data_IF_984869882706
#
_entry.id   IF_984869882706
#
_cell.length_a   1.000
_cell.length_b   1.000
_cell.length_c   1.000
_cell.angle_alpha   90.00
_cell.angle_beta   90.00
_cell.angle_gamma   90.00
#
_symmetry.space_group_name_H-M   'P 1'
#
loop_
_entity.id
_entity.type
_entity.pdbx_description
1 polymer ?
#
# COMPACT_ATOMS: atom_id res chain seq x y z
N UNK A 1 2.56 0.00 -46.60
CA UNK A 1 1.92 -0.73 -46.59
C UNK A 1 1.01 -1.05 -47.61
N UNK A 2 0.79 -2.05 -48.29
CA UNK A 2 0.00 -2.26 -49.33
C UNK A 2 -1.50 -2.67 -48.37
N UNK A 3 -2.67 -1.88 -48.90
CA UNK A 3 -4.26 -2.34 -48.73
C UNK A 3 -4.62 -3.78 -48.42
N UNK A 4 -4.73 -4.59 -47.19
CA UNK A 4 -4.98 -5.29 -47.08
C UNK A 4 -7.12 -6.07 -48.19
N UNK A 5 -7.12 -7.03 -47.78
CA UNK A 5 -8.67 -7.34 -48.33
C UNK A 5 -9.49 -7.41 -47.11
N UNK A 6 -10.23 -7.18 -46.75
CA UNK A 6 -11.63 -7.46 -45.78
C UNK A 6 -11.29 -8.74 -45.12
N UNK A 7 -11.23 -9.88 -46.10
CA UNK A 7 -11.42 -11.06 -45.33
C UNK A 7 -9.79 -11.68 -44.66
N UNK A 8 -8.90 -10.96 -45.04
CA UNK A 8 -7.77 -10.87 -44.24
C UNK A 8 -7.77 -10.36 -43.02
N UNK A 9 -8.61 -9.13 -42.94
CA UNK A 9 -8.59 -8.11 -41.95
C UNK A 9 -9.89 -8.89 -40.67
N UNK A 10 -10.54 -9.80 -41.27
CA UNK A 10 -11.97 -10.70 -40.86
C UNK A 10 -10.67 -11.98 -40.34
N UNK A 11 -10.20 -12.04 -40.72
CA UNK A 11 -9.36 -13.20 -39.92
C UNK A 11 -8.46 -12.75 -38.97
N UNK A 12 -8.35 -11.78 -38.40
CA UNK A 12 -7.45 -11.13 -36.85
C UNK A 12 -8.57 -11.20 -36.11
N UNK A 13 -9.88 -11.27 -35.87
CA UNK A 13 -10.47 -10.93 -34.92
C UNK A 13 -11.63 -11.70 -34.99
N UNK A 14 -12.30 -12.23 -33.70
CA UNK A 14 -13.52 -13.14 -33.88
C UNK A 14 -14.65 -11.94 -34.52
N UNK A 15 -15.64 -12.60 -35.07
CA UNK A 15 -16.97 -11.80 -35.31
C UNK A 15 -17.76 -11.04 -34.44
N UNK A 16 -17.88 -11.06 -33.67
CA UNK A 16 -18.12 -9.85 -32.27
C UNK A 16 -17.06 -8.68 -32.36
N UNK A 17 -15.73 -8.50 -32.76
CA UNK A 17 -15.22 -8.05 -32.83
C UNK A 17 -15.03 -7.06 -34.30
N UNK A 18 -14.91 -7.83 -34.88
CA UNK A 18 -15.42 -7.31 -36.29
C UNK A 18 -17.13 -6.28 -36.67
N UNK A 19 -17.84 -7.35 -36.32
CA UNK A 19 -19.03 -6.28 -36.46
C UNK A 19 -18.94 -5.06 -35.55
N UNK A 20 -18.44 -5.22 -34.65
CA UNK A 20 -18.45 -3.49 -33.63
C UNK A 20 -16.80 -2.83 -34.26
N UNK A 21 -16.12 -3.20 -35.13
CA UNK A 21 -15.32 -2.32 -35.91
C UNK A 21 -15.72 -1.65 -36.76
N UNK A 22 -16.92 -2.93 -37.40
CA UNK A 22 -17.61 -1.83 -38.64
C UNK A 22 -18.79 -0.98 -38.51
N UNK A 23 -19.21 -1.03 -37.03
CA UNK A 23 -20.03 0.00 -36.41
C UNK A 23 -19.53 1.38 -36.17
N UNK A 24 -17.94 1.23 -35.68
CA UNK A 24 -17.39 2.16 -35.82
C UNK A 24 -16.93 2.99 -37.27
N UNK A 25 -16.54 2.49 -38.16
CA UNK A 25 -16.31 2.87 -39.56
C UNK A 25 -17.47 3.53 -40.08
N UNK A 26 -18.75 3.03 -40.12
CA UNK A 26 -20.38 3.24 -40.55
C UNK A 26 -20.62 4.79 -39.78
N UNK A 27 -20.48 4.65 -38.45
CA UNK A 27 -20.52 6.11 -37.77
C UNK A 27 -19.37 6.88 -38.03
N UNK A 28 -18.18 6.98 -39.22
CA UNK A 28 -17.75 7.67 -38.71
C UNK A 28 -16.58 8.33 -38.49
N UNK A 29 -16.47 7.59 -37.19
CA UNK A 29 -15.41 7.90 -35.86
C UNK A 29 -14.05 7.62 -35.99
N UNK A 30 -13.52 7.66 -37.23
CA UNK A 30 -11.95 7.73 -37.56
C UNK A 30 -11.40 9.32 -37.93
N UNK A 31 -10.70 9.52 -37.39
CA UNK A 31 -10.17 10.72 -37.19
C UNK A 31 -8.81 10.74 -37.38
N UNK A 32 -8.41 11.73 -38.06
CA UNK A 32 -6.84 12.32 -38.37
C UNK A 32 -5.83 10.94 -38.87
N UNK A 33 -6.36 10.18 -40.00
CA UNK A 33 -5.81 8.78 -40.62
C UNK A 33 -4.42 9.14 -41.00
N UNK A 34 -3.65 8.81 -40.80
CA UNK A 34 -1.78 8.95 -41.70
C UNK A 34 -1.59 7.34 -41.83
N UNK A 35 -1.22 7.69 -43.00
CA UNK A 35 -0.15 6.75 -43.00
C UNK A 35 1.87 6.63 -43.82
N UNK A 36 2.50 5.88 -43.90
CA UNK A 36 3.71 5.97 -44.16
C UNK A 36 3.78 4.69 -44.91
N UNK A 37 5.19 4.33 -45.28
CA UNK A 37 5.53 3.28 -45.82
C UNK A 37 5.29 2.12 -44.91
N UNK A 38 5.29 1.71 -43.58
CA UNK A 38 5.26 0.29 -43.17
C UNK A 38 4.58 0.59 -41.50
N UNK A 39 3.86 1.98 -41.24
CA UNK A 39 2.71 2.13 -40.43
C UNK A 39 1.71 3.06 -41.14
N UNK A 40 0.19 2.27 -40.04
CA UNK A 40 -0.98 3.58 -40.42
C UNK A 40 -1.02 3.81 -38.77
N UNK A 41 -1.78 5.66 -38.98
CA UNK A 41 -1.84 5.97 -37.37
C UNK A 41 -3.14 6.12 -37.88
N UNK A 42 -4.30 6.07 -36.63
CA UNK A 42 -5.27 6.66 -36.67
C UNK A 42 -5.62 7.43 -35.87
N UNK A 43 -7.13 8.38 -34.98
CA UNK A 43 -7.56 8.38 -34.01
C UNK A 43 -9.22 8.23 -33.93
N UNK A 44 -9.38 7.52 -33.07
CA UNK A 44 -11.16 6.44 -33.00
C UNK A 44 -11.54 6.78 -32.02
N UNK A 45 -12.22 7.81 -32.41
CA UNK A 45 -13.57 8.36 -31.18
C UNK A 45 -14.71 7.18 -30.46
N UNK A 46 -14.09 7.18 -29.54
CA UNK A 46 -15.10 6.38 -28.05
C UNK A 46 -15.72 7.08 -27.11
N UNK A 47 -15.73 6.33 -25.75
CA UNK A 47 -16.00 7.55 -24.68
C UNK A 47 -14.69 8.57 -25.03
N UNK A 48 -13.73 8.55 -25.57
CA UNK A 48 -12.58 9.41 -25.48
C UNK A 48 -11.57 9.09 -26.82
N UNK A 49 -10.91 10.23 -27.45
CA UNK A 49 -10.30 9.69 -28.77
C UNK A 49 -9.09 8.60 -27.94
N UNK A 50 -9.25 7.77 -29.13
CA UNK A 50 -8.19 6.77 -28.96
C UNK A 50 -7.50 6.35 -30.03
N UNK A 51 -5.65 6.54 -29.57
CA UNK A 51 -4.89 6.54 -30.42
C UNK A 51 -4.26 5.23 -30.89
N UNK A 52 -4.62 4.93 -32.45
CA UNK A 52 -4.15 3.70 -33.24
C UNK A 52 -2.77 3.87 -33.99
N UNK A 53 -1.82 2.65 -33.45
CA UNK A 53 -0.89 2.93 -34.37
C UNK A 53 -0.98 0.84 -34.89
N UNK A 54 -0.62 1.01 -36.23
CA UNK A 54 -0.43 -0.14 -36.74
C UNK A 54 0.75 -0.70 -37.41
N UNK A 55 2.12 -1.21 -37.16
CA UNK A 55 3.10 -1.55 -38.02
C UNK A 55 3.08 -3.07 -38.84
N UNK A 56 3.41 -2.74 -40.06
CA UNK A 56 3.91 -4.16 -40.78
C UNK A 56 5.03 -4.50 -41.10
N UNK A 57 5.52 -5.48 -40.09
CA UNK A 57 6.89 -5.82 -40.51
C UNK A 57 7.20 -7.32 -40.61
N UNK A 58 7.87 -7.62 -42.03
CA UNK A 58 8.00 -8.64 -42.18
C UNK A 58 6.65 -10.07 -42.41
N UNK A 59 5.54 -9.27 -42.81
CA UNK A 59 4.16 -10.27 -42.94
C UNK A 59 3.59 -10.24 -41.73
N UNK A 60 4.18 -9.60 -40.47
CA UNK A 60 3.36 -9.67 -39.60
C UNK A 60 2.92 -8.11 -38.89
N UNK A 61 1.64 -7.96 -38.40
CA UNK A 61 0.92 -7.10 -37.87
C UNK A 61 0.84 -7.03 -36.41
N UNK A 62 1.41 -5.61 -36.41
CA UNK A 62 1.87 -5.25 -34.71
C UNK A 62 0.72 -3.73 -33.98
N UNK A 63 -0.48 -4.21 -33.74
CA UNK A 63 -1.20 -3.03 -33.30
C UNK A 63 -1.07 -2.72 -31.62
N UNK A 64 -0.72 -1.43 -31.47
CA UNK A 64 -1.00 -0.76 -30.21
C UNK A 64 -2.16 0.50 -30.53
N UNK A 65 -2.97 0.13 -29.49
CA UNK A 65 -4.08 0.84 -29.15
C UNK A 65 -4.28 1.51 -27.51
N UNK A 66 -4.44 2.95 -27.32
CA UNK A 66 -4.61 3.24 -26.21
C UNK A 66 -6.14 3.10 -25.22
N UNK A 67 -7.35 2.12 -25.94
CA UNK A 67 -7.86 1.47 -25.01
C UNK A 67 -7.84 0.64 -24.21
N UNK A 68 -8.89 0.24 -22.97
CA UNK A 68 -8.64 -0.54 -22.41
C UNK A 68 -8.80 -1.53 -22.61
N UNK A 69 -9.19 -2.37 -23.89
CA UNK A 69 -9.44 -3.82 -24.55
C UNK A 69 -7.86 -3.43 -24.83
N UNK A 70 -6.91 -3.09 -25.29
CA UNK A 70 -5.79 -3.42 -26.18
C UNK A 70 -5.04 -3.84 -24.93
N UNK A 71 -5.21 -4.06 -23.84
CA UNK A 71 -4.52 -5.28 -23.11
C UNK A 71 -5.11 -6.29 -22.83
N UNK A 72 -6.01 -6.61 -23.40
CA UNK A 72 -6.67 -8.34 -23.29
C UNK A 72 -6.40 -8.60 -24.69
N UNK A 73 -6.32 -8.04 -26.00
CA UNK A 73 -6.55 -8.65 -27.19
C UNK A 73 -5.48 -8.22 -27.99
N UNK A 74 -4.66 -8.85 -28.94
CA UNK A 74 -3.80 -8.21 -30.17
C UNK A 74 -4.62 -7.36 -31.18
N UNK A 75 -5.31 -7.28 -31.29
CA UNK A 75 -6.83 -6.15 -31.99
C UNK A 75 -7.56 -5.81 -31.19
N UNK A 76 -7.77 -5.06 -31.18
CA UNK A 76 -9.24 -4.67 -30.54
C UNK A 76 -10.06 -3.84 -31.53
N UNK A 77 -11.52 -3.82 -31.26
CA UNK A 77 -12.57 -3.20 -32.07
C UNK A 77 -11.59 -1.89 -33.22
N UNK A 78 -11.48 -0.70 -32.33
CA UNK A 78 -10.30 0.18 -32.95
C UNK A 78 -9.20 -0.12 -34.03
N UNK A 79 -8.63 -0.93 -33.12
CA UNK A 79 -7.16 -1.60 -34.68
C UNK A 79 -8.10 -1.98 -35.02
N UNK A 80 -9.03 -2.71 -35.48
CA UNK A 80 -9.95 -3.51 -36.83
C UNK A 80 -10.35 -2.44 -37.30
N UNK A 81 -11.18 -1.47 -36.67
CA UNK A 81 -12.10 -0.86 -37.42
C UNK A 81 -10.58 0.48 -38.51
N UNK A 82 -9.94 0.55 -37.90
CA UNK A 82 -8.37 1.36 -38.86
C UNK A 82 -7.49 0.94 -39.74
N UNK A 83 -7.68 -0.96 -39.86
CA UNK A 83 -7.35 -1.60 -41.16
C UNK A 83 -9.15 -2.13 -41.98
N UNK A 84 -10.32 -1.81 -41.75
CA UNK A 84 -10.80 -1.97 -42.23
C UNK A 84 -10.99 -0.98 -43.41
N UNK A 85 -10.86 0.43 -42.51
CA UNK A 85 -10.74 1.38 -43.04
C UNK A 85 -9.48 1.74 -44.28
N UNK A 86 -8.83 1.25 -44.12
CA UNK A 86 -7.00 1.28 -44.79
C UNK A 86 -7.73 -0.01 -46.14
N UNK A 87 -8.29 -1.07 -45.81
CA UNK A 87 -8.70 -2.12 -46.79
C UNK A 87 -9.66 -1.71 -47.49
N UNK A 88 -10.71 -0.32 -47.41
CA UNK A 88 -11.84 -0.01 -48.10
C UNK A 88 -11.50 1.43 -49.09
N UNK A 89 -11.07 2.08 -48.35
CA UNK A 89 -10.78 3.41 -48.71
C UNK A 89 -9.24 3.63 -48.34
N UNK A 90 -7.85 3.35 -48.63
CA UNK A 90 -6.85 3.71 -48.19
C UNK A 90 -6.17 5.05 -48.83
N UNK A 91 -6.84 5.93 -49.47
CA UNK A 91 -6.99 7.06 -49.86
C UNK A 91 -7.11 8.15 -49.03
N UNK A 92 -8.01 7.27 -47.58
CA UNK A 92 -8.34 8.55 -46.93
C UNK A 92 -7.13 8.76 -45.44
N UNK A 93 -6.21 7.81 -45.94
CA UNK A 93 -4.87 7.88 -45.32
C UNK A 93 -3.78 9.05 -45.90
N UNK A 94 -3.46 10.08 -45.74
CA UNK A 94 -2.85 10.90 -45.97
C UNK A 94 -1.32 10.41 -46.08
N UNK A 95 -0.41 10.54 -46.60
CA UNK A 95 0.99 10.04 -46.75
C UNK A 95 1.58 11.08 -46.16
N UNK A 96 2.12 10.88 -44.94
CA UNK A 96 3.22 11.76 -44.03
C UNK A 96 4.41 11.30 -43.58
N UNK A 97 5.37 11.71 -43.99
CA UNK A 97 6.83 11.76 -42.97
C UNK A 97 6.19 11.87 -41.48
N UNK A 98 6.72 10.98 -41.06
CA UNK A 98 6.65 10.42 -39.30
C UNK A 98 6.28 12.05 -38.50
N UNK A 99 5.39 12.24 -38.30
CA UNK A 99 4.89 13.10 -37.53
C UNK A 99 5.38 12.54 -36.13
N UNK A 100 7.07 12.43 -35.33
CA UNK A 100 7.26 12.60 -34.46
C UNK A 100 6.45 13.93 -34.20
N UNK A 101 4.98 13.57 -33.36
CA UNK A 101 4.74 14.79 -31.93
C UNK A 101 5.95 14.31 -31.24
N UNK A 102 6.83 15.45 -31.56
CA UNK A 102 7.42 15.94 -30.40
C UNK A 102 6.63 16.86 -29.41
N UNK A 103 6.15 16.38 -28.28
CA UNK A 103 5.64 17.04 -27.33
C UNK A 103 5.72 18.34 -27.70
N UNK A 104 4.81 19.24 -28.04
CA UNK A 104 4.94 20.52 -28.14
C UNK A 104 5.54 21.65 -26.96
N UNK A 105 6.84 21.84 -27.03
CA UNK A 105 7.96 23.04 -26.62
C UNK A 105 6.58 23.95 -25.59
N UNK A 106 6.33 23.61 -24.52
CA UNK A 106 5.41 24.32 -23.55
C UNK A 106 5.07 25.75 -24.07
N UNK A 107 3.90 25.58 -24.64
CA UNK A 107 2.94 27.43 -24.48
C UNK A 107 2.32 27.13 -23.74
N UNK A 108 2.96 28.14 -22.33
CA UNK A 108 2.30 27.75 -21.00
C UNK A 108 0.87 27.69 -20.77
N UNK A 109 -0.12 27.85 -21.86
CA UNK A 109 -1.62 27.82 -21.48
C UNK A 109 -2.68 26.94 -21.57
N UNK A 110 -1.90 25.53 -22.19
CA UNK A 110 -3.03 24.56 -22.32
C UNK A 110 -2.96 23.21 -21.85
N UNK A 111 -1.65 23.14 -21.23
CA UNK A 111 -1.52 21.79 -20.20
C UNK A 111 -2.62 21.82 -19.18
N UNK A 112 -2.53 22.93 -18.37
CA UNK A 112 -3.02 23.63 -17.52
C UNK A 112 -4.53 23.51 -17.46
N UNK A 113 -5.37 23.95 -18.68
CA UNK A 113 -6.64 23.47 -18.95
C UNK A 113 -6.85 21.70 -19.23
N UNK A 114 -6.32 20.92 -19.84
CA UNK A 114 -6.81 19.44 -19.88
C UNK A 114 -6.32 18.39 -18.46
N UNK A 115 -5.11 19.38 -18.26
CA UNK A 115 -4.59 18.42 -16.67
C UNK A 115 -5.74 18.80 -15.53
N UNK A 116 -6.34 19.97 -15.36
CA UNK A 116 -7.10 20.86 -14.67
C UNK A 116 -8.79 19.51 -14.97
N UNK A 117 -8.88 19.54 -16.23
CA UNK A 117 -10.51 19.07 -17.04
C UNK A 117 -10.30 17.63 -16.27
N UNK A 118 -9.03 16.75 -16.65
CA UNK A 118 -8.86 15.06 -16.51
C UNK A 118 -8.90 15.27 -14.74
N UNK A 119 -8.32 15.96 -14.18
CA UNK A 119 -8.54 16.19 -12.55
C UNK A 119 -9.71 16.56 -12.18
N UNK A 120 -10.24 17.16 -12.60
CA UNK A 120 -11.86 17.26 -12.29
C UNK A 120 -13.05 16.28 -13.01
N UNK A 121 -12.43 15.89 -13.97
CA UNK A 121 -13.70 14.37 -14.72
C UNK A 121 -13.39 13.87 -13.36
N UNK A 122 -12.03 13.31 -12.94
CA UNK A 122 -11.28 12.11 -12.02
C UNK A 122 -12.80 12.48 -10.38
N UNK A 123 -11.90 13.59 -10.04
CA UNK A 123 -12.53 14.32 -8.80
C UNK A 123 -14.28 13.93 -8.62
N UNK A 124 -15.15 13.63 -9.61
CA UNK A 124 -16.42 14.27 -10.06
C UNK A 124 -16.68 12.40 -10.02
N UNK A 125 -15.52 11.43 -10.44
CA UNK A 125 -15.98 10.11 -10.59
C UNK A 125 -15.54 9.89 -8.67
N UNK A 126 -14.60 10.15 -8.64
CA UNK A 126 -14.28 10.03 -6.97
C UNK A 126 -15.68 10.43 -5.86
N UNK A 127 -16.56 11.21 -6.31
CA UNK A 127 -17.56 11.88 -5.72
C UNK A 127 -18.49 11.24 -5.87
N UNK A 128 -18.64 10.70 -7.32
CA UNK A 128 -20.08 9.52 -7.73
C UNK A 128 -19.91 8.54 -6.71
N UNK A 129 -18.82 7.85 -6.62
CA UNK A 129 -18.38 6.43 -5.81
C UNK A 129 -18.54 6.54 -4.96
N UNK A 130 -18.25 7.45 -4.10
CA UNK A 130 -18.13 8.06 -2.36
C UNK A 130 -20.18 7.87 -2.53
N UNK A 131 -20.94 8.69 -3.43
CA UNK A 131 -21.97 9.18 -2.85
C UNK A 131 -23.10 7.61 -2.94
N UNK A 132 -22.48 6.61 -4.10
CA UNK A 132 -23.05 5.44 -3.82
C UNK A 132 -22.87 4.63 -2.82
N UNK A 133 -21.39 4.91 -2.32
CA UNK A 133 -21.22 3.76 -0.82
C UNK A 133 -21.81 4.29 0.16
N UNK A 134 -22.22 5.73 0.12
CA UNK A 134 -22.80 6.41 1.22
C UNK A 134 -24.31 5.62 1.25
N UNK A 135 -25.22 5.87 -0.19
CA UNK A 135 -26.29 5.44 -0.27
C UNK A 135 -26.20 3.79 0.32
N UNK A 136 -25.46 3.24 -0.39
CA UNK A 136 -25.05 1.43 0.43
C UNK A 136 -25.12 1.10 1.45
N UNK A 137 -24.47 2.17 2.51
CA UNK A 137 -24.28 2.51 3.99
C UNK A 137 -25.26 2.70 4.52
N UNK A 138 -26.27 3.38 4.17
CA UNK A 138 -27.64 3.85 4.66
C UNK A 138 -28.57 2.58 4.50
N UNK A 139 -28.70 2.35 3.47
CA UNK A 139 -29.46 1.38 2.46
C UNK A 139 -29.33 -0.10 3.70
N UNK A 140 -28.13 -0.06 3.57
CA UNK A 140 -27.69 -1.59 4.83
C UNK A 140 -27.99 -1.18 6.02
N UNK A 141 -27.70 0.01 6.58
CA UNK A 141 -27.92 0.53 8.33
C UNK A 141 -29.86 0.39 8.18
N UNK A 142 -30.31 0.56 7.60
CA UNK A 142 -32.18 0.73 7.39
C UNK A 142 -32.71 -0.73 7.01
N UNK A 143 -32.03 -2.11 6.66
CA UNK A 143 -32.19 -2.95 6.40
C UNK A 143 -31.85 -4.30 7.46
N UNK A 144 -31.16 -3.78 8.41
CA UNK A 144 -30.08 -4.34 9.33
C UNK A 144 -29.17 -5.49 8.30
N UNK A 145 -28.60 -6.35 8.99
CA UNK A 145 -27.89 -7.55 8.77
C UNK A 145 -28.65 -8.61 8.15
N UNK A 146 -29.44 -9.31 8.81
CA UNK A 146 -30.46 -10.27 8.80
C UNK A 146 -31.28 -10.34 7.63
N UNK A 147 -31.92 -8.67 7.08
CA UNK A 147 -32.08 -8.21 5.97
C UNK A 147 -31.50 -8.44 4.71
N UNK A 148 -30.06 -8.49 4.66
CA UNK A 148 -29.16 -8.80 3.56
C UNK A 148 -29.57 -9.50 2.23
N UNK A 149 -29.66 -9.61 1.98
CA UNK A 149 -29.81 -10.26 0.38
C UNK A 149 -28.74 -10.65 -0.49
N UNK A 150 -28.44 -11.72 -0.89
CA UNK A 150 -27.36 -11.93 -1.75
C UNK A 150 -27.00 -11.14 -2.76
N UNK A 151 -28.25 -10.51 -3.69
CA UNK A 151 -27.83 -10.07 -4.82
C UNK A 151 -27.43 -8.31 -4.21
N UNK A 152 -27.92 -7.83 -3.14
CA UNK A 152 -27.43 -6.51 -2.80
C UNK A 152 -26.11 -6.90 -1.59
N UNK A 153 -25.29 -8.07 -1.30
CA UNK A 153 -24.08 -8.50 -1.28
C UNK A 153 -23.20 -8.35 -2.11
N UNK A 154 -23.65 -8.53 -3.47
CA UNK A 154 -23.10 -8.83 -4.59
C UNK A 154 -22.81 -7.09 -5.40
N UNK A 155 -24.03 -6.31 -4.64
CA UNK A 155 -23.51 -5.22 -4.96
C UNK A 155 -22.66 -4.17 -4.00
N UNK A 156 -22.33 -4.56 -3.05
CA UNK A 156 -21.58 -3.86 -1.80
C UNK A 156 -20.15 -4.20 -2.64
N UNK A 157 -20.26 -5.41 -3.02
CA UNK A 157 -18.92 -6.31 -4.02
C UNK A 157 -17.95 -5.46 -4.96
N UNK A 158 -19.16 -4.91 -5.54
CA UNK A 158 -19.01 -4.67 -6.84
C UNK A 158 -18.37 -3.12 -6.55
N UNK A 159 -18.73 -2.03 -5.43
CA UNK A 159 -18.20 -0.80 -5.21
C UNK A 159 -16.23 -1.26 -5.34
N UNK A 160 -16.29 -1.91 -4.68
CA UNK A 160 -14.59 -1.85 -3.83
C UNK A 160 -13.58 -1.87 -5.06
N UNK A 161 -13.79 -2.30 -6.50
CA UNK A 161 -12.68 -1.95 -7.38
C UNK A 161 -13.16 -0.65 -8.20
N UNK A 162 -14.49 -0.20 -7.95
CA UNK A 162 -14.10 1.24 -7.81
C UNK A 162 -13.50 2.55 -7.12
N UNK A 163 -13.70 1.71 -6.50
CA UNK A 163 -12.63 2.95 -5.22
C UNK A 163 -11.36 2.51 -5.06
N UNK A 164 -10.95 1.53 -5.62
CA UNK A 164 -9.85 1.26 -5.81
C UNK A 164 -8.88 2.06 -7.64
N UNK A 165 -9.65 1.90 -8.11
CA UNK A 165 -9.47 2.76 -9.49
C UNK A 165 -9.16 4.29 -9.06
N UNK A 166 -9.90 4.71 -7.82
CA UNK A 166 -10.21 5.90 -7.95
C UNK A 166 -8.45 6.04 -6.35
N UNK A 167 -8.48 5.55 -6.04
CA UNK A 167 -7.55 6.01 -4.79
C UNK A 167 -7.97 5.28 -3.92
N UNK A 168 -9.27 5.23 -3.52
CA UNK A 168 -9.90 5.23 -2.05
C UNK A 168 -9.59 4.47 -1.39
N UNK A 169 -8.73 4.10 -1.20
CA UNK A 169 -7.92 2.62 -0.24
C UNK A 169 -8.54 2.40 1.55
N UNK A 170 -8.29 3.62 2.17
CA UNK A 170 -8.99 3.10 3.21
C UNK A 170 -10.61 3.16 3.27
N UNK A 171 -11.60 3.64 2.34
CA UNK A 171 -12.85 3.46 1.88
C UNK A 171 -12.98 1.65 1.55
N UNK A 172 -12.21 1.79 0.95
CA UNK A 172 -12.11 0.48 0.14
C UNK A 172 -12.30 -0.78 1.30
N UNK A 173 -10.96 -0.73 2.13
CA UNK A 173 -10.73 -1.65 3.17
C UNK A 173 -11.74 -1.67 3.87
N UNK A 174 -12.66 -0.72 4.48
CA UNK A 174 -13.69 -0.76 5.07
C UNK A 174 -14.97 -1.55 4.55
N UNK A 175 -15.08 -1.11 3.79
CA UNK A 175 -16.36 -1.73 2.74
C UNK A 175 -15.92 -3.39 2.48
N UNK A 176 -14.66 -3.58 2.26
CA UNK A 176 -14.33 -5.25 2.26
C UNK A 176 -14.31 -6.04 3.42
N UNK A 177 -13.78 -5.00 4.61
CA UNK A 177 -14.01 -5.88 5.80
C UNK A 177 -15.77 -5.85 6.14
N UNK A 178 -16.47 -5.23 5.88
CA UNK A 178 -17.85 -5.20 5.88
C UNK A 178 -18.71 -6.18 5.52
N UNK A 179 -18.24 -6.19 3.99
CA UNK A 179 -18.69 -7.28 3.12
C UNK A 179 -18.19 -9.20 3.53
N UNK A 180 -16.93 -9.13 4.18
CA UNK A 180 -16.29 -10.26 5.09
C UNK A 180 -17.21 -10.55 6.33
N UNK A 181 -17.59 -9.46 7.41
CA UNK A 181 -18.56 -9.61 8.99
C UNK A 181 -19.98 -10.77 7.82
N UNK A 182 -20.32 -10.09 6.95
CA UNK A 182 -21.82 -10.15 6.06
C UNK A 182 -21.34 -11.61 6.01
N UNK A 183 -20.70 -11.69 5.10
CA UNK A 183 -20.19 -13.43 4.49
C UNK A 183 -20.16 -14.38 5.80
N UNK A 184 -18.87 -13.86 6.42
CA UNK A 184 -19.20 -14.95 7.80
C UNK A 184 -20.21 -15.26 8.53
N UNK A 185 -21.30 -14.38 8.91
CA UNK A 185 -22.17 -14.16 9.36
C UNK A 185 -23.49 -15.22 9.07
N UNK A 186 -23.69 -16.05 7.83
CA UNK A 186 -24.11 -16.56 7.14
C UNK A 186 -23.88 -18.00 7.85
N UNK A 187 -22.32 -18.29 8.34
CA UNK A 187 -22.27 -19.73 8.65
C UNK A 187 -21.85 -19.59 10.26
N UNK A 188 -21.87 -18.02 10.74
CA UNK A 188 -21.34 -17.80 12.28
C UNK A 188 -22.33 -17.17 12.94
N UNK A 189 -22.50 -17.35 14.23
CA UNK A 189 -23.12 -16.21 14.97
C UNK A 189 -22.49 -14.57 15.13
N UNK A 190 -23.05 -13.78 14.57
CA UNK A 190 -22.22 -12.52 14.85
C UNK A 190 -21.90 -11.83 15.73
N UNK A 191 -20.70 -11.41 15.51
CA UNK A 191 -20.40 -10.45 16.52
C UNK A 191 -20.93 -9.15 15.99
N UNK A 192 -21.82 -8.62 17.07
CA UNK A 192 -22.89 -7.51 16.60
C UNK A 192 -22.04 -5.96 16.91
N UNK A 193 -20.87 -6.05 17.63
CA UNK A 193 -20.08 -5.20 18.55
C UNK A 193 -19.01 -4.75 16.74
N UNK A 194 -18.59 -6.01 16.40
CA UNK A 194 -17.27 -6.38 15.11
C UNK A 194 -18.22 -5.65 13.60
N UNK A 195 -19.32 -5.81 13.69
CA UNK A 195 -20.53 -5.30 12.40
C UNK A 195 -20.61 -3.99 12.72
N UNK A 196 -20.93 -3.53 13.95
CA UNK A 196 -21.50 -2.08 13.94
C UNK A 196 -20.26 -1.52 13.77
N UNK A 197 -18.74 -1.64 14.67
CA UNK A 197 -17.46 -0.95 14.27
C UNK A 197 -17.32 -1.14 12.62
N UNK A 198 -17.61 -1.82 12.00
CA UNK A 198 -17.43 -2.16 10.28
C UNK A 198 -18.13 -1.00 9.96
N UNK A 199 -19.43 -0.85 10.44
CA UNK A 199 -20.58 -0.12 9.27
C UNK A 199 -20.52 1.67 9.70
N UNK A 200 -19.99 1.48 10.97
CA UNK A 200 -19.51 2.71 11.10
C UNK A 200 -18.48 3.69 10.78
N UNK A 201 -17.28 2.30 10.76
CA UNK A 201 -16.11 3.51 10.39
C UNK A 201 -16.26 3.18 8.42
N UNK A 202 -17.18 2.55 7.63
CA UNK A 202 -17.44 2.73 6.36
C UNK A 202 -18.08 4.10 6.49
N UNK A 203 -19.29 3.89 7.20
CA UNK A 203 -19.85 5.84 7.16
C UNK A 203 -19.00 6.90 7.56
N UNK A 204 -18.48 6.74 8.32
CA UNK A 204 -17.47 7.85 8.73
C UNK A 204 -16.40 8.17 7.96
N UNK A 205 -15.64 7.25 7.18
CA UNK A 205 -14.63 7.30 6.01
C UNK A 205 -15.60 7.74 4.89
N UNK A 206 -16.92 7.19 4.45
CA UNK A 206 -16.97 7.95 3.07
C UNK A 206 -17.87 8.95 3.41
N UNK A 207 -18.20 9.34 4.57
CA UNK A 207 -18.82 10.70 4.65
C UNK A 207 -17.70 11.82 4.85
N UNK A 208 -16.54 11.63 5.58
CA UNK A 208 -15.30 12.20 5.66
C UNK A 208 -14.91 12.94 4.68
N UNK A 209 -14.64 11.75 3.27
CA UNK A 209 -14.75 12.00 2.11
C UNK A 209 -15.93 12.83 1.11
N UNK A 210 -17.05 12.64 1.32
CA UNK A 210 -17.87 13.40 0.89
C UNK A 210 -17.66 15.05 0.72
N UNK A 211 -17.53 14.83 2.27
CA UNK A 211 -17.13 16.33 2.61
C UNK A 211 -16.51 16.64 2.48
N UNK A 212 -15.20 16.64 2.23
CA UNK A 212 -13.59 16.94 1.66
C UNK A 212 -14.05 17.39 0.06
N UNK A 213 -14.67 16.50 -0.61
CA UNK A 213 -15.13 16.69 -2.23
C UNK A 213 -15.68 17.61 -2.36
N UNK A 214 -16.92 17.73 -1.64
CA UNK A 214 -17.78 19.27 -1.36
C UNK A 214 -17.06 20.75 -1.14
N UNK A 215 -16.03 20.39 -0.64
CA UNK A 215 -14.93 21.70 0.18
C UNK A 215 -15.83 22.44 1.27
N UNK A 216 -16.81 21.51 1.82
CA UNK A 216 -17.65 21.80 3.20
C UNK A 216 -16.83 21.70 4.76
N UNK A 217 -15.43 20.33 4.24
CA UNK A 217 -14.93 20.16 5.19
C UNK A 217 -13.86 19.77 4.28
N UNK A 218 -12.64 20.54 4.56
CA UNK A 218 -11.73 19.56 4.10
C UNK A 218 -10.67 19.22 4.84
N UNK A 219 -10.31 18.16 4.59
CA UNK A 219 -9.55 16.82 5.49
C UNK A 219 -7.85 17.17 5.45
N UNK A 220 -7.42 17.75 6.68
CA UNK A 220 -6.06 17.33 6.55
C UNK A 220 -4.98 16.72 5.78
N UNK A 221 -4.01 16.77 5.63
CA UNK A 221 -2.87 16.55 4.91
C UNK A 221 -2.58 14.74 5.68
N UNK A 222 -2.30 14.53 6.59
CA UNK A 222 -2.65 13.76 7.38
C UNK A 222 -3.62 12.87 6.94
N UNK A 223 -4.76 13.41 7.09
CA UNK A 223 -5.92 12.19 7.05
C UNK A 223 -5.86 11.95 5.27
N UNK A 224 -5.66 12.76 4.81
CA UNK A 224 -5.90 12.79 3.12
C UNK A 224 -4.87 11.51 2.50
N UNK A 225 -3.66 11.57 3.09
CA UNK A 225 -2.29 10.52 2.87
C UNK A 225 -2.78 9.05 3.32
N UNK A 226 -3.42 8.96 4.42
CA UNK A 226 -4.14 7.69 5.03
C UNK A 226 -5.52 6.70 4.24
N UNK A 227 -5.91 8.06 3.94
CA UNK A 227 -7.53 7.77 2.88
C UNK A 227 -7.71 8.04 1.13
N UNK A 228 -6.38 8.69 0.55
CA UNK A 228 -6.93 8.93 -0.62
C UNK A 228 -5.53 8.57 -1.47
N UNK A 229 -4.71 7.33 -0.60
CA UNK A 229 -3.61 7.79 -1.75
C UNK A 229 -2.72 8.23 -2.63
N UNK A 230 -1.96 9.05 -2.31
CA UNK A 230 -1.93 10.50 -3.12
C UNK A 230 -0.41 9.99 -3.85
N UNK A 231 -0.15 10.91 -4.72
CA UNK A 231 1.05 10.13 -5.24
C UNK A 231 2.02 11.71 -4.60
N UNK A 232 3.13 11.29 -4.00
CA UNK A 232 3.73 12.83 -3.46
C UNK A 232 5.17 13.13 -4.30
N UNK A 233 5.35 14.33 -4.90
CA UNK A 233 6.02 14.25 -5.31
C UNK A 233 7.48 14.96 -4.65
N UNK A 234 8.71 15.17 -4.82
CA UNK A 234 9.28 16.14 -4.02
C UNK A 234 9.41 17.66 -3.28
N UNK A 235 8.80 17.95 -4.28
CA UNK A 235 8.43 19.37 -4.00
C UNK A 235 7.17 19.19 -2.66
N UNK A 236 6.35 18.21 -2.87
CA UNK A 236 5.15 17.95 -1.89
C UNK A 236 5.66 17.64 -0.61
N UNK A 237 6.64 17.29 0.10
CA UNK A 237 7.14 16.56 1.04
C UNK A 237 8.02 17.63 1.78
N UNK A 238 7.78 17.90 2.99
CA UNK A 238 8.31 18.41 4.11
C UNK A 238 10.12 18.39 4.27
N UNK A 239 10.52 19.58 3.76
CA UNK A 239 12.27 19.42 4.16
C UNK A 239 13.04 19.04 5.25
N UNK A 240 13.70 17.84 5.90
CA UNK A 240 14.31 18.23 6.98
C UNK A 240 15.75 17.76 6.51
N UNK A 241 16.47 18.50 7.66
CA UNK A 241 18.18 18.16 7.28
C UNK A 241 18.49 18.19 8.83
N UNK A 242 20.08 16.99 8.56
CA UNK A 242 21.17 16.71 9.79
C UNK A 242 19.69 15.56 10.52
N UNK A 243 19.30 14.68 10.01
CA UNK A 243 18.72 14.29 10.98
C UNK A 243 19.82 13.12 11.55
N UNK A 244 19.90 12.78 12.72
CA UNK A 244 20.57 11.63 13.39
C UNK A 244 19.80 10.56 13.70
N UNK A 245 19.96 9.38 12.78
CA UNK A 245 18.73 8.24 12.57
C UNK A 245 19.38 6.87 13.02
N UNK A 246 18.60 6.55 13.92
CA UNK A 246 19.03 4.61 14.64
C UNK A 246 17.59 4.28 14.54
N UNK A 247 17.62 2.66 13.15
CA UNK A 247 16.94 2.16 12.91
C UNK A 247 16.70 1.18 14.32
N UNK A 248 15.49 1.24 14.64
CA UNK A 248 14.57 -0.10 15.35
C UNK A 248 14.34 -1.12 15.45
N UNK A 249 13.80 -1.17 14.08
CA UNK A 249 13.45 -2.16 13.76
C UNK A 249 13.45 -2.66 12.27
N UNK A 250 12.91 -3.64 11.40
CA UNK A 250 12.97 -4.18 10.10
C UNK A 250 12.01 -4.98 9.62
N UNK A 251 10.96 -4.62 9.02
CA UNK A 251 9.50 -5.73 8.54
C UNK A 251 9.65 -5.80 7.19
N UNK A 252 9.41 -6.74 6.87
CA UNK A 252 8.83 -7.34 5.55
C UNK A 252 7.77 -7.83 5.55
N UNK A 253 6.81 -7.18 4.88
CA UNK A 253 5.61 -7.49 4.52
C UNK A 253 4.52 -8.44 3.56
N UNK A 254 3.93 -8.68 3.08
CA UNK A 254 3.52 -9.09 2.19
C UNK A 254 2.32 -8.48 1.72
N UNK A 255 1.39 -7.57 0.81
CA UNK A 255 0.54 -7.88 0.89
C UNK A 255 -0.79 -8.82 -0.17
N UNK A 256 -1.19 -9.03 0.01
CA UNK A 256 -2.77 -9.92 -0.67
C UNK A 256 -2.67 -9.31 -2.03
N UNK A 257 -2.59 -8.04 -2.21
CA UNK A 257 -2.67 -7.33 -3.55
C UNK A 257 -1.39 -7.49 -4.29
N UNK A 258 -0.58 -8.16 -4.03
CA UNK A 258 0.49 -8.52 -5.23
C UNK A 258 1.90 -8.08 -5.30
N UNK A 259 1.84 -6.99 -3.46
CA UNK A 259 3.17 -6.18 -3.50
C UNK A 259 4.04 -6.61 -1.81
N UNK A 260 5.09 -6.63 -1.70
CA UNK A 260 5.98 -6.42 -0.53
C UNK A 260 6.32 -4.78 -0.06
N UNK A 261 6.26 -4.72 1.40
CA UNK A 261 6.52 -4.01 1.64
C UNK A 261 8.14 -4.06 3.13
N UNK A 262 9.41 -3.09 2.45
CA UNK A 262 10.44 -3.51 3.71
C UNK A 262 10.37 -2.11 3.44
N UNK A 263 10.47 -2.19 5.05
CA UNK A 263 10.05 -1.28 6.07
C UNK A 263 10.97 -0.73 7.04
N UNK A 264 12.18 0.01 7.12
CA UNK A 264 12.84 0.22 8.55
C UNK A 264 12.24 1.49 9.48
N UNK A 265 12.01 0.79 10.27
CA UNK A 265 11.63 1.85 11.44
C UNK A 265 12.83 2.78 12.21
N UNK A 266 12.84 3.91 12.16
CA UNK A 266 13.81 4.78 12.45
C UNK A 266 13.36 5.97 13.45
N UNK A 267 14.40 5.98 14.48
CA UNK A 267 14.12 7.03 15.48
C UNK A 267 15.11 7.97 15.58
N UNK A 268 14.69 9.29 15.19
CA UNK A 268 15.34 10.50 15.16
C UNK A 268 15.58 10.85 17.00
N UNK A 269 17.02 10.90 16.77
CA UNK A 269 17.54 10.32 18.02
C UNK A 269 17.70 11.70 18.96
N UNK A 270 17.82 13.27 18.62
CA UNK A 270 17.96 14.03 19.05
C UNK A 270 16.11 14.54 19.90
N UNK A 271 15.25 13.99 19.21
CA UNK A 271 13.62 14.27 19.17
C UNK A 271 13.11 13.13 19.96
N UNK A 272 13.17 11.95 19.82
CA UNK A 272 12.62 11.03 19.60
C UNK A 272 11.79 10.33 18.88
N UNK A 273 11.80 11.09 17.70
CA UNK A 273 10.22 11.17 16.88
C UNK A 273 10.76 9.93 16.05
N UNK A 274 9.60 9.24 15.71
CA UNK A 274 9.11 7.76 14.67
C UNK A 274 9.21 8.03 13.43
N UNK A 275 10.26 7.73 12.85
CA UNK A 275 9.76 7.52 10.73
C UNK A 275 10.06 6.06 10.67
N UNK A 276 9.40 6.08 9.19
CA UNK A 276 9.44 4.69 8.87
C UNK A 276 10.16 4.98 7.08
N UNK A 277 11.26 4.15 6.88
CA UNK A 277 11.63 4.35 5.53
C UNK A 277 11.01 3.15 4.49
N UNK A 278 10.25 3.08 3.48
CA UNK A 278 9.50 2.20 3.14
C UNK A 278 9.81 2.00 1.36
N UNK A 279 10.26 0.86 1.33
CA UNK A 279 10.11 0.62 -0.15
C UNK A 279 9.15 -0.41 -0.96
N UNK A 280 8.31 -0.03 -1.47
CA UNK A 280 6.93 -0.69 -1.92
C UNK A 280 7.42 -1.80 -2.95
N UNK A 281 7.40 -3.10 -3.24
CA UNK A 281 8.25 -3.55 -4.45
C UNK A 281 7.09 -4.43 -4.68
N UNK A 282 6.27 -4.73 -6.53
CA UNK A 282 6.04 -6.13 -6.87
C UNK A 282 6.22 -7.04 -6.33
N UNK A 283 5.48 -8.36 -6.42
CA UNK A 283 6.01 -9.87 -6.24
C UNK A 283 6.23 -10.23 -7.31
N UNK A 284 5.66 -10.05 -8.50
CA UNK A 284 5.80 -10.27 -9.72
C UNK A 284 6.74 -9.70 -11.28
N UNK A 285 7.25 -8.64 -9.96
CA UNK A 285 8.31 -7.56 -11.33
C UNK A 285 9.10 -8.64 -12.29
N UNK A 286 9.63 -8.28 -13.40
CA UNK A 286 10.11 -8.59 -14.53
C UNK A 286 11.47 -8.66 -13.86
N UNK A 287 11.75 -7.29 -13.46
CA UNK A 287 13.27 -7.84 -12.78
C UNK A 287 13.88 -7.82 -11.60
N UNK A 288 14.79 -8.80 -11.39
CA UNK A 288 15.24 -9.25 -9.93
C UNK A 288 15.76 -7.61 -9.18
N UNK A 289 16.19 -6.42 -9.84
CA UNK A 289 16.49 -5.40 -9.07
C UNK A 289 15.27 -4.98 -8.32
N UNK A 290 14.45 -4.75 -8.83
CA UNK A 290 12.43 -4.35 -8.06
C UNK A 290 11.94 -5.41 -7.65
N UNK A 291 12.57 -6.93 -7.69
CA UNK A 291 12.45 -7.49 -6.43
C UNK A 291 13.03 -7.56 -5.02
N UNK A 292 14.27 -6.87 -5.50
CA UNK A 292 15.28 -6.83 -4.46
C UNK A 292 14.71 -6.58 -3.78
N UNK A 293 15.60 -7.15 -2.21
CA UNK A 293 15.19 -6.54 -0.70
C UNK A 293 15.66 -5.10 -0.33
N UNK A 294 15.22 -4.12 0.12
CA UNK A 294 15.75 -3.16 0.50
C UNK A 294 17.07 -3.67 1.58
N UNK A 295 18.02 -3.05 1.69
CA UNK A 295 19.17 -3.25 3.01
C UNK A 295 18.57 -2.87 4.38
N UNK A 296 19.00 -3.21 5.32
CA UNK A 296 18.86 -2.93 6.60
C UNK A 296 19.98 -1.51 6.92
N UNK A 297 19.42 -0.92 7.81
CA UNK A 297 19.93 0.31 8.07
C UNK A 297 20.74 -0.34 9.62
N UNK A 298 21.65 -0.94 9.52
CA UNK A 298 22.47 -1.78 10.91
C UNK A 298 23.12 -0.91 11.44
N UNK A 299 24.21 0.34 10.60
CA UNK A 299 24.64 1.53 11.24
C UNK A 299 23.68 2.73 11.01
N UNK A 300 23.89 3.53 12.75
CA UNK A 300 23.21 4.41 12.79
C UNK A 300 23.72 5.97 11.44
N UNK A 301 22.63 6.61 11.47
CA UNK A 301 23.25 7.35 10.19
C UNK A 301 22.89 9.26 10.34
N UNK A 302 23.76 9.40 9.62
CA UNK A 302 23.20 11.09 9.33
C UNK A 302 22.40 10.93 8.10
N UNK A 303 21.47 11.37 7.91
CA UNK A 303 20.53 12.39 7.09
C UNK A 303 20.49 13.74 6.74
N UNK A 304 21.64 13.86 5.87
CA UNK A 304 21.70 15.30 6.03
C UNK A 304 20.90 16.11 4.85
N UNK A 305 20.18 15.46 4.23
CA UNK A 305 18.64 16.11 3.45
C UNK A 305 17.26 14.60 3.22
N UNK A 306 16.14 15.06 3.93
CA UNK A 306 15.36 14.44 3.70
C UNK A 306 13.94 15.06 3.35
N UNK A 307 12.94 14.24 3.09
CA UNK A 307 11.70 14.50 2.84
C UNK A 307 10.79 13.85 3.88
N UNK A 308 9.87 14.47 4.35
CA UNK A 308 9.08 13.80 5.43
C UNK A 308 7.72 14.22 4.79
N UNK A 309 7.12 12.60 4.38
CA UNK A 309 5.45 13.01 3.99
C UNK A 309 4.78 12.95 5.31
N UNK A 310 3.37 13.93 4.99
CA UNK A 310 2.61 13.97 5.52
C UNK A 310 2.10 12.61 5.84
N UNK A 311 0.92 12.41 6.82
CA UNK A 311 0.59 11.25 7.91
C UNK A 311 0.52 11.48 8.98
N UNK A 312 0.33 10.06 9.63
CA UNK A 312 0.51 9.91 11.09
C UNK A 312 1.53 9.34 11.31
N UNK A 313 2.40 9.96 12.55
CA UNK A 313 3.23 8.85 13.23
C UNK A 313 2.69 6.94 13.22
N UNK A 314 4.33 6.43 12.87
CA UNK A 314 5.56 7.10 12.76
C UNK A 314 5.47 7.45 11.08
N UNK A 315 5.96 8.89 10.77
CA UNK A 315 5.96 9.40 9.49
C UNK A 315 6.49 8.66 8.52
N UNK A 316 6.54 8.88 7.14
CA UNK A 316 6.98 8.18 6.22
C UNK A 316 8.06 8.96 5.83
N UNK A 317 9.32 8.85 5.90
CA UNK A 317 10.47 9.93 5.36
C UNK A 317 11.23 8.84 3.81
N UNK A 318 11.56 10.26 3.23
CA UNK A 318 12.46 9.78 2.09
C UNK A 318 13.64 10.21 2.27
N UNK A 319 15.04 9.55 2.49
CA UNK A 319 16.03 10.43 2.70
C UNK A 319 16.63 10.17 0.98
N UNK A 320 17.21 11.44 1.03
CA UNK A 320 18.28 11.70 -0.01
C UNK A 320 19.40 11.52 -0.37
N UNK A 321 20.17 11.68 0.67
CA UNK A 321 21.44 11.71 1.30
C UNK A 321 22.01 11.59 2.63
N UNK A 322 22.67 10.28 2.66
CA UNK A 322 22.90 9.63 3.68
C UNK A 322 24.69 9.13 4.69
N UNK A 323 25.16 9.49 5.65
CA UNK A 323 26.41 9.71 6.10
C UNK A 323 26.54 9.30 7.19
N UNK A 324 27.49 7.92 7.48
CA UNK A 324 27.77 7.42 8.75
C UNK A 324 27.73 8.50 9.97
N UNK A 325 27.33 7.83 10.95
CA UNK A 325 27.81 8.85 12.24
C UNK A 325 28.71 8.39 13.15
N UNK A 326 29.61 9.21 13.08
CA UNK A 326 30.83 8.97 13.79
C UNK A 326 31.03 8.78 15.07
N UNK A 327 30.01 9.01 16.29
CA UNK A 327 29.86 8.75 17.42
C UNK A 327 29.87 7.30 17.70
N UNK A 328 30.35 7.12 19.08
CA UNK A 328 29.94 5.43 19.69
C UNK A 328 28.93 5.12 19.30
N UNK A 329 28.16 4.23 19.14
CA UNK A 329 27.27 3.04 19.16
C UNK A 329 26.61 3.14 19.93
N UNK A 330 27.49 3.14 21.63
CA UNK A 330 27.13 2.71 22.88
C UNK A 330 26.38 4.16 23.42
N UNK A 331 26.85 5.40 22.59
CA UNK A 331 26.28 6.30 23.14
C UNK A 331 24.97 6.80 22.26
N UNK A 332 25.17 6.61 21.05
CA UNK A 332 23.80 6.68 20.59
C UNK A 332 22.63 5.81 20.72
N UNK A 333 23.08 4.62 21.37
CA UNK A 333 22.33 3.94 22.01
C UNK A 333 21.63 4.28 22.94
N UNK A 334 22.45 4.86 23.80
CA UNK A 334 22.17 5.58 25.11
C UNK A 334 20.85 6.89 24.68
N UNK A 335 21.32 7.38 24.32
CA UNK A 335 20.30 7.92 23.31
C UNK A 335 19.02 7.72 22.89
N UNK A 336 18.76 7.21 22.29
CA UNK A 336 17.87 6.44 21.88
C UNK A 336 16.85 5.58 22.88
N UNK A 337 17.99 5.21 24.27
CA UNK A 337 16.91 4.85 25.43
C UNK A 337 16.83 6.11 26.42
N UNK A 338 16.56 6.96 26.36
CA UNK A 338 15.89 8.10 26.49
C UNK A 338 14.97 8.48 26.63
N UNK A 339 14.20 8.14 25.36
CA UNK A 339 13.31 8.14 23.98
C UNK A 339 12.10 7.12 24.84
N UNK A 340 13.02 6.11 25.40
CA UNK A 340 12.32 5.05 25.63
C UNK A 340 10.91 5.10 26.64
N UNK A 341 10.02 4.97 26.83
CA UNK A 341 8.69 4.81 27.90
C UNK A 341 9.14 3.57 28.72
N UNK A 342 9.47 3.89 30.18
CA UNK A 342 9.41 3.56 31.26
C UNK A 342 8.21 3.31 32.15
N UNK A 343 7.26 3.67 31.85
CA UNK A 343 6.01 4.05 32.80
C UNK A 343 4.94 3.81 31.58
N UNK A 344 3.88 2.94 31.65
CA UNK A 344 2.83 2.60 30.83
C UNK A 344 1.65 3.49 30.88
N UNK A 345 1.20 4.34 31.74
CA UNK A 345 -0.30 5.21 31.83
C UNK A 345 0.35 6.56 31.19
N UNK A 346 1.33 6.89 30.39
CA UNK A 346 1.70 8.12 30.08
C UNK A 346 1.40 7.31 27.95
N UNK A 347 1.77 6.41 27.67
CA UNK A 347 1.67 5.26 26.86
C UNK A 347 0.78 5.42 26.33
N UNK A 348 -0.26 4.10 27.16
CA UNK A 348 -1.85 4.55 27.39
C UNK A 348 -2.57 5.77 27.09
N UNK A 349 -2.25 6.61 27.70
CA UNK A 349 -2.73 7.99 27.67
C UNK A 349 -2.92 8.48 26.30
N UNK A 350 -1.21 9.05 25.36
CA UNK A 350 -1.38 8.71 24.53
C UNK A 350 -1.88 8.03 23.47
N UNK A 351 -1.99 6.69 23.62
CA UNK A 351 -2.78 5.57 22.68
C UNK A 351 -4.02 6.20 22.52
N UNK A 352 -4.63 6.07 23.77
CA UNK A 352 -6.24 6.40 23.58
C UNK A 352 -6.39 8.13 23.30
N UNK A 353 -5.52 8.88 23.18
CA UNK A 353 -5.78 10.38 23.46
C UNK A 353 -5.99 10.17 21.07
N UNK A 354 -5.03 9.10 20.84
CA UNK A 354 -4.79 8.68 19.83
C UNK A 354 -6.16 8.44 18.90
N UNK A 355 -6.70 7.45 19.70
CA UNK A 355 -7.86 6.95 19.26
C UNK A 355 -9.37 8.09 19.34
N UNK A 356 -8.89 8.68 19.52
CA UNK A 356 -9.86 9.79 19.22
C UNK A 356 -10.62 10.45 17.99
N UNK A 357 -9.55 10.10 17.13
CA UNK A 357 -9.52 10.32 15.77
C UNK A 357 -9.72 8.95 15.04
N UNK A 358 -11.05 9.00 14.78
CA UNK A 358 -11.27 7.86 14.01
C UNK A 358 -10.69 7.68 12.51
N UNK A 359 -9.80 8.39 12.19
CA UNK A 359 -8.76 8.37 11.08
C UNK A 359 -7.79 7.86 10.98
N UNK A 360 -7.24 8.45 12.23
CA UNK A 360 -5.75 7.17 13.00
C UNK A 360 -5.76 5.97 12.91
N UNK A 361 -4.33 5.56 12.26
CA UNK A 361 -3.86 3.97 12.44
C UNK A 361 -4.12 3.85 13.83
N UNK A 362 -4.62 2.56 13.82
CA UNK A 362 -5.03 1.73 15.41
C UNK A 362 -3.70 1.19 15.91
N UNK A 363 -3.10 1.26 15.49
CA UNK A 363 -1.39 1.09 16.04
C UNK A 363 -0.60 2.37 16.45
N UNK A 364 0.00 2.76 17.34
CA UNK A 364 0.64 2.85 18.04
C UNK A 364 2.58 2.74 17.92
N UNK A 365 3.31 3.03 17.65
CA UNK A 365 4.47 2.64 17.64
C UNK A 365 4.96 3.68 18.34
N UNK A 366 5.79 2.47 19.83
CA UNK A 366 6.82 3.11 20.82
C UNK A 366 7.95 1.88 20.89
N UNK A 367 8.96 2.77 21.33
CA UNK A 367 9.86 2.25 22.12
C UNK A 367 9.77 2.09 23.65
N UNK A 368 9.91 0.83 24.32
CA UNK A 368 9.53 0.56 25.33
C UNK A 368 10.75 0.02 26.32
N UNK A 369 11.14 0.30 27.74
CA UNK A 369 11.82 -0.22 28.55
C UNK A 369 11.16 -0.94 30.23
N UNK A 370 10.37 -2.16 29.45
CA UNK A 370 10.23 -3.22 30.42
C UNK A 370 11.34 -3.19 31.49
N UNK A 371 10.79 -3.21 32.62
CA UNK A 371 11.52 -3.04 33.92
C UNK A 371 11.83 -4.46 33.89
N UNK A 372 11.00 -5.85 33.94
CA UNK A 372 10.50 -6.98 33.62
C UNK A 372 9.51 -8.00 33.25
N UNK A 373 10.25 -9.07 32.16
CA UNK A 373 9.24 -9.46 31.77
C UNK A 373 8.74 -10.40 32.45
N UNK A 374 7.31 -10.43 33.15
CA UNK A 374 6.61 -11.91 33.92
C UNK A 374 5.65 -12.56 33.09
N UNK A 375 5.82 -14.02 33.36
CA UNK A 375 5.10 -15.02 32.94
C UNK A 375 3.65 -15.26 33.86
N UNK A 376 2.78 -15.19 33.59
CA UNK A 376 1.54 -15.58 34.51
C UNK A 376 0.23 -16.22 33.51
N UNK A 377 0.02 -17.56 33.98
CA UNK A 377 -1.65 -17.66 33.48
C UNK A 377 -1.38 -18.23 31.93
N UNK A 378 -0.03 -18.67 31.12
CA UNK A 378 0.42 -18.48 30.13
C UNK A 378 0.19 -17.39 29.35
N UNK A 379 0.35 -16.24 29.90
CA UNK A 379 0.47 -14.99 29.04
C UNK A 379 1.72 -14.24 29.70
N UNK A 380 2.31 -13.91 28.77
CA UNK A 380 3.68 -12.73 28.91
C UNK A 380 3.18 -11.46 29.30
N UNK A 381 3.24 -10.80 30.17
CA UNK A 381 2.92 -9.13 30.94
C UNK A 381 4.86 -8.42 30.73
N UNK A 382 4.51 -6.94 30.03
CA UNK A 382 5.76 -6.34 30.79
C UNK A 382 5.63 -5.25 31.76
N UNK A 383 6.32 -5.44 33.23
CA UNK A 383 6.02 -4.11 34.45
C UNK A 383 6.95 -3.28 33.93
N UNK A 384 5.93 -2.56 34.24
CA UNK A 384 6.90 -0.74 34.02
C UNK A 384 7.62 -0.91 35.61
N UNK A 385 8.25 0.24 35.63
CA UNK A 385 8.98 1.01 36.82
C UNK A 385 8.02 0.84 38.29
N UNK A 386 7.14 1.22 37.84
CA UNK A 386 5.87 1.13 39.27
C UNK A 386 5.41 -0.34 39.51
N UNK A 387 5.88 -0.97 38.55
CA UNK A 387 4.75 -2.31 38.60
C UNK A 387 3.59 -3.11 37.67
N UNK A 388 3.16 -1.86 37.28
CA UNK A 388 2.16 -1.79 36.36
C UNK A 388 2.28 -2.77 35.34
N UNK A 389 1.35 -3.81 35.27
CA UNK A 389 1.59 -4.59 33.87
C UNK A 389 0.79 -4.17 32.62
N UNK A 390 1.78 -4.16 31.29
CA UNK A 390 0.96 -4.37 30.01
C UNK A 390 0.83 -5.83 29.26
N UNK A 391 0.11 -6.59 28.56
CA UNK A 391 -0.07 -7.60 28.03
C UNK A 391 0.86 -7.69 26.93
N UNK A 392 1.61 -8.46 26.81
CA UNK A 392 2.96 -8.69 25.68
C UNK A 392 1.96 -9.77 24.95
N UNK A 393 1.97 -9.23 23.44
CA UNK A 393 1.23 -10.03 21.99
C UNK A 393 2.10 -11.00 21.88
N UNK A 394 2.55 -11.86 22.43
CA UNK A 394 3.22 -13.59 22.05
C UNK A 394 2.11 -14.21 22.16
N UNK A 395 2.61 -15.55 20.88
CA UNK A 395 1.96 -16.41 20.69
C UNK A 395 2.82 -17.55 21.30
N UNK A 396 2.33 -17.33 22.85
CA UNK A 396 2.99 -18.43 23.68
C UNK A 396 2.27 -19.71 23.53
N UNK A 397 2.63 -20.89 22.97
CA UNK A 397 2.76 -22.14 23.57
C UNK A 397 2.77 -22.92 24.74
N UNK A 398 1.66 -23.56 25.51
CA UNK A 398 2.21 -24.11 26.50
C UNK A 398 3.16 -25.17 26.59
N UNK A 399 3.49 -25.47 25.31
CA UNK A 399 5.10 -26.69 25.38
C UNK A 399 6.03 -25.83 25.29
N UNK A 400 6.08 -24.70 24.99
CA UNK A 400 7.03 -23.72 24.70
C UNK A 400 7.91 -23.12 25.97
N UNK A 401 6.74 -23.12 26.98
CA UNK A 401 6.82 -22.73 28.27
C UNK A 401 7.72 -23.71 29.16
N UNK A 402 7.23 -24.85 28.93
CA UNK A 402 7.43 -26.16 29.67
C UNK A 402 8.91 -26.25 29.25
N UNK A 403 9.58 -26.50 27.69
CA UNK A 403 10.52 -26.35 27.73
C UNK A 403 12.01 -25.05 27.99
N UNK A 404 11.69 -23.85 27.81
CA UNK A 404 12.10 -23.08 28.76
C UNK A 404 12.37 -23.42 30.57
N UNK A 405 11.60 -23.85 31.47
CA UNK A 405 11.76 -24.01 32.59
C UNK A 405 12.81 -25.66 32.97
N UNK A 406 12.99 -26.16 31.59
CA UNK A 406 13.58 -27.82 31.76
C UNK A 406 14.92 -27.42 31.31
N UNK A 407 15.72 -26.32 29.96
CA UNK A 407 16.36 -26.30 29.73
C UNK A 407 17.96 -25.49 30.92
N UNK A 408 18.74 -26.16 30.70
CA UNK A 408 20.00 -26.23 31.60
C UNK A 408 20.28 -23.99 31.11
N UNK A 409 20.99 -23.43 32.12
CA UNK A 409 21.62 -22.34 32.11
C UNK A 409 22.47 -22.33 31.27
N UNK A 410 23.53 -23.24 31.38
CA UNK A 410 24.76 -23.51 29.92
C UNK A 410 24.42 -23.44 28.84
N UNK A 411 22.94 -24.02 28.10
CA UNK A 411 22.80 -23.79 27.05
C UNK A 411 22.10 -22.44 26.71
N UNK A 412 21.31 -21.59 27.59
CA UNK A 412 21.15 -20.05 27.64
C UNK A 412 22.29 -19.80 27.14
N UNK A 413 23.19 -19.86 27.79
CA UNK A 413 24.88 -18.54 27.70
C UNK A 413 25.18 -19.33 26.46
N UNK A 414 25.42 -20.45 25.39
CA UNK A 414 25.51 -20.52 24.35
C UNK A 414 24.94 -19.81 23.16
N UNK A 415 23.65 -19.53 23.34
CA UNK A 415 22.98 -19.16 22.18
C UNK A 415 22.58 -17.41 22.50
N UNK A 416 23.33 -16.85 23.80
CA UNK A 416 23.44 -15.26 23.66
C UNK A 416 24.53 -14.86 22.31
N UNK A 417 25.51 -16.01 21.87
CA UNK A 417 26.23 -15.97 20.72
C UNK A 417 25.75 -16.08 19.19
N UNK A 418 24.44 -16.16 19.31
CA UNK A 418 24.14 -16.69 17.70
C UNK A 418 24.20 -15.51 16.80
N UNK A 419 25.01 -15.88 15.54
CA UNK A 419 25.77 -14.98 14.61
C UNK A 419 24.47 -14.29 14.19
N UNK A 420 24.54 -12.97 13.44
CA UNK A 420 23.55 -12.38 12.88
C UNK A 420 23.27 -13.11 11.57
N UNK A 421 21.94 -13.83 11.30
CA UNK A 421 21.71 -14.07 10.08
C UNK A 421 21.18 -12.76 9.10
N UNK A 422 22.55 -12.89 8.27
CA UNK A 422 22.10 -11.49 6.85
C UNK A 422 20.87 -11.94 5.92
N UNK A 423 19.87 -10.92 5.98
CA UNK A 423 19.03 -11.54 5.12
C UNK A 423 19.27 -12.10 4.13
N UNK A 424 19.14 -13.00 3.02
CA UNK A 424 19.50 -13.93 2.09
C UNK A 424 20.52 -14.97 2.34
N UNK A 425 20.95 -15.40 3.31
CA UNK A 425 21.75 -16.85 3.43
C UNK A 425 21.47 -17.46 4.78
N UNK A 426 20.21 -17.41 5.61
CA UNK A 426 19.96 -18.40 6.60
C UNK A 426 18.68 -19.01 5.84
N UNK A 427 19.22 -20.26 5.11
CA UNK A 427 18.21 -21.45 5.20
C UNK A 427 18.47 -22.24 6.35
N UNK A 428 18.83 -21.53 7.48
CA UNK A 428 18.05 -22.09 8.52
C UNK A 428 16.95 -22.48 9.44
N UNK A 429 16.60 -23.61 8.74
CA UNK A 429 15.94 -24.52 9.39
C UNK A 429 15.61 -24.84 11.04
N UNK A 430 15.64 -23.16 11.56
CA UNK A 430 15.36 -23.14 12.75
C UNK A 430 13.87 -22.49 12.93
N UNK A 431 12.95 -23.30 13.43
CA UNK A 431 11.85 -23.00 14.25
C UNK A 431 12.18 -22.65 15.68
N UNK A 432 13.04 -21.84 16.05
CA UNK A 432 12.79 -21.04 17.21
C UNK A 432 11.27 -20.67 17.47
N UNK A 433 10.71 -20.61 18.39
CA UNK A 433 9.48 -20.16 18.44
C UNK A 433 9.84 -18.20 18.65
N UNK A 434 8.97 -17.43 18.73
CA UNK A 434 9.34 -15.88 18.94
C UNK A 434 9.38 -15.87 20.08
N UNK A 435 8.87 -16.41 21.04
CA UNK A 435 9.08 -16.80 22.22
C UNK A 435 10.13 -16.49 23.32
N UNK A 436 11.12 -17.64 22.24
CA UNK A 436 12.85 -18.26 23.03
C UNK A 436 13.41 -16.85 22.19
N UNK A 437 13.22 -16.31 21.56
CA UNK A 437 13.94 -15.05 20.88
C UNK A 437 13.72 -13.54 21.50
N UNK A 438 12.68 -13.61 22.25
CA UNK A 438 12.32 -12.49 23.30
C UNK A 438 13.21 -12.49 24.74
N UNK A 439 13.21 -14.38 25.22
CA UNK A 439 13.44 -14.51 26.54
C UNK A 439 15.09 -14.73 26.17
N UNK A 440 15.97 -14.76 25.73
CA UNK A 440 17.21 -15.55 25.48
C UNK A 440 17.95 -14.07 25.61
N UNK A 441 17.50 -13.08 25.12
CA UNK A 441 18.56 -11.82 25.16
C UNK A 441 18.20 -10.55 26.15
N UNK A 442 19.25 -10.02 26.66
CA UNK A 442 19.28 -8.84 27.31
C UNK A 442 18.80 -7.86 26.70
N UNK A 443 17.34 -7.52 26.73
CA UNK A 443 17.08 -6.04 25.69
C UNK A 443 17.23 -4.70 26.88
N UNK A 444 17.75 -3.96 26.38
CA UNK A 444 17.53 -2.66 26.88
C UNK A 444 16.37 -1.77 26.81
N UNK A 445 16.07 -2.26 25.92
CA UNK A 445 14.12 -1.54 25.42
C UNK A 445 13.82 -2.32 24.37
N UNK A 446 12.31 -3.00 23.70
CA UNK A 446 11.76 -3.16 23.17
C UNK A 446 11.01 -1.97 22.10
N UNK A 447 11.13 -2.28 20.98
CA UNK A 447 10.42 -1.62 19.87
C UNK A 447 9.40 -2.43 19.05
N UNK A 448 7.87 -2.14 19.10
CA UNK A 448 7.02 -2.68 18.46
C UNK A 448 5.53 -1.50 18.83
N UNK A 449 4.05 -1.76 18.58
CA UNK A 449 2.97 -1.16 18.89
C UNK A 449 2.38 -1.88 19.81
N UNK A 450 1.67 -0.20 20.29
CA UNK A 450 0.59 -0.38 21.18
C UNK A 450 -0.87 -0.66 20.37
N UNK A 451 -1.50 -1.68 20.56
CA UNK A 451 -2.05 -2.20 19.72
C UNK A 451 -4.04 -3.05 20.72
N UNK A 452 -5.04 -2.61 19.95
CA UNK A 452 -6.08 -3.57 20.99
C UNK A 452 -7.10 -2.43 21.17
N UNK A 453 -8.36 -2.52 21.31
CA UNK A 453 -9.50 -1.61 21.01
C UNK A 453 -9.87 -1.99 22.69
N UNK A 454 -10.52 -3.67 23.26
CA UNK A 454 -10.89 -3.64 24.22
C UNK A 454 -10.03 -4.14 25.29
N UNK A 455 -8.77 -4.50 25.00
CA UNK A 455 -7.94 -4.70 25.81
C UNK A 455 -6.32 -4.42 24.89
N UNK A 456 -5.46 -3.09 25.56
CA UNK A 456 -4.40 -2.63 25.19
C UNK A 456 -2.99 -3.76 25.31
N UNK A 457 -2.78 -4.11 23.99
CA UNK A 457 -1.77 -4.99 24.54
C UNK A 457 -0.50 -4.46 23.61
N UNK A 458 1.30 -4.66 24.03
CA UNK A 458 2.47 -4.61 23.08
C UNK A 458 2.32 -5.97 22.32
N UNK A 459 2.61 -5.31 21.01
CA UNK A 459 3.27 -6.16 20.13
C UNK A 459 4.58 -5.89 19.24
N UNK A 460 5.55 -6.83 20.16
CA UNK A 460 6.82 -6.49 19.80
C UNK A 460 7.60 -6.99 18.50
N UNK A 461 7.97 -6.09 17.71
CA UNK A 461 8.93 -6.06 16.73
C UNK A 461 10.14 -6.49 16.73
N UNK A 462 11.15 -5.36 17.44
CA UNK A 462 12.62 -6.16 17.52
C UNK A 462 12.91 -5.46 19.12
N UNK A 463 14.14 -6.04 19.89
CA UNK A 463 14.80 -5.37 20.68
C UNK A 463 15.69 -4.27 20.35
N UNK A 464 15.96 -3.51 21.27
CA UNK A 464 17.55 -3.13 21.21
C UNK A 464 18.24 -3.25 22.44
N UNK A 465 19.50 -3.38 22.07
CA UNK A 465 20.74 -4.40 22.37
C UNK A 465 22.01 -3.49 22.55
N UNK A 466 23.10 -3.57 23.16
CA UNK A 466 24.54 -2.53 22.70
C UNK A 466 25.05 -2.73 21.34
N UNK A 467 24.08 -4.03 20.95
CA UNK A 467 25.10 -4.21 19.50
C UNK A 467 23.99 -3.66 18.25
N UNK A 468 22.54 -2.51 18.74
CA UNK A 468 21.83 -2.35 18.01
C UNK A 468 20.08 -3.18 17.68
N UNK A 469 19.15 -2.43 16.90
CA UNK A 469 18.35 -3.26 16.74
C UNK A 469 18.42 -4.85 16.29
N UNK A 470 17.71 -5.55 17.09
CA UNK A 470 17.53 -6.89 16.71
C UNK A 470 15.98 -6.82 16.05
N UNK A 471 15.90 -8.08 15.12
CA UNK A 471 14.10 -8.64 15.28
C UNK A 471 13.87 -9.87 16.59
N UNK A 472 12.46 -9.92 16.66
CA UNK A 472 11.97 -10.78 17.64
C UNK A 472 11.52 -11.39 16.90
N UNK A 473 10.81 -11.19 15.81
CA UNK A 473 9.97 -11.79 14.37
C UNK A 473 10.30 -12.27 13.68
N UNK A 474 11.56 -13.70 13.56
CA UNK A 474 12.10 -14.00 12.18
C UNK A 474 10.86 -14.64 10.43
N UNK A 475 11.08 -13.82 9.61
CA UNK A 475 10.74 -14.45 8.07
C UNK A 475 10.00 -12.90 7.50
N UNK A 476 9.03 -13.10 6.43
CA UNK A 476 8.57 -12.57 5.73
C UNK A 476 6.98 -12.42 6.72
N UNK A 477 6.44 -11.37 7.09
CA UNK A 477 4.85 -11.27 7.52
C UNK A 477 3.91 -11.29 6.19
N UNK A 478 2.63 -12.40 6.43
CA UNK A 478 1.40 -12.20 5.71
C UNK A 478 0.86 -11.38 6.34
N UNK A 479 0.11 -10.40 6.39
CA UNK A 479 -0.62 -9.40 6.80
C UNK A 479 -2.01 -9.52 5.89
N UNK A 480 -3.10 -10.35 6.50
CA UNK A 480 -4.37 -10.01 6.37
C UNK A 480 -5.19 -9.09 5.75
#
# INVERSE_FOLDING_TARGET
>A
MQPMSLDEVRALCDHATYRNAEQIVAGNQLLHLARSETVLYAQVQGTKPYTVRIEASGGTLNAKCTCPAARFSKFCKHAIAVLIAWAQSPERFVYGEQTQAESPAAQPARRGKRAAKATVERTDLQSQSIDRTLKAVQELAERGLTGVQPAFLEQLKALAPNLEALKARRLKQALERLVQLIEQAHTNPVNEEQYTRALLRLWLTARALEEHFRERRPLPDEQLEEMLGRTWRDKDLQPRYNLRLLELGYENIQLPSGFRLDISHLMELDTGELLREIKIAPLHAPSREAQAFKPRRSEPLLATRAGIYPGYPPKRVKLYETLPLSEPRAELIAQALRHAYTEWQPLISHYLQRLLDPFAPRELPCLVRPQQIVWQEGQAWLADVQGTLLPLQVETTPTALARLNKEPASEMEALRWLPLATPGTARLNFGVPRELALLRRSWLALFGYLEGEDEVRFRPISGLHEQGALPIVWGVQVRS
#
